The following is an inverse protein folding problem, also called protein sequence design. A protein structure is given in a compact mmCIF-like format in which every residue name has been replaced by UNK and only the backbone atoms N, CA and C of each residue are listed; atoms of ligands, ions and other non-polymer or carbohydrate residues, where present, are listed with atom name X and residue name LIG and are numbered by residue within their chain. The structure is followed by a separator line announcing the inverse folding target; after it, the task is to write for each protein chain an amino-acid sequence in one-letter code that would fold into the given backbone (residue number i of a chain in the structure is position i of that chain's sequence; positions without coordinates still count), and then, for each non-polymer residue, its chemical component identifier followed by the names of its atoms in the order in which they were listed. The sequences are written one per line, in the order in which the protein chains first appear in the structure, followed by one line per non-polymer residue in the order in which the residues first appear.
data_IF_381422229669
#
_entry.id   IF_381422229669
#
_cell.length_a   1.000
_cell.length_b   1.000
_cell.length_c   1.000
_cell.angle_alpha   90.00
_cell.angle_beta   90.00
_cell.angle_gamma   90.00
#
_symmetry.space_group_name_H-M   'P 1'
#
loop_
_entity.id
_entity.type
_entity.pdbx_description
1 polymer ?
#
# COMPACT_ATOMS: atom_id res chain seq x y z
N UNK A 1 -21.94 2.40 27.19
CA UNK A 1 -22.24 1.62 27.09
C UNK A 1 -22.10 0.90 25.28
N UNK A 2 -21.46 0.12 24.63
CA UNK A 2 -20.80 0.02 23.37
C UNK A 2 -22.35 -0.61 22.24
N UNK A 3 -22.63 -0.39 21.51
CA UNK A 3 -24.26 -0.78 20.64
C UNK A 3 -23.25 -2.23 20.06
N UNK A 4 -23.71 -3.69 20.70
CA UNK A 4 -23.11 -4.94 20.09
C UNK A 4 -23.79 -4.90 18.86
N UNK A 5 -23.69 -5.23 17.75
CA UNK A 5 -24.31 -5.26 16.41
C UNK A 5 -23.90 -7.05 15.72
N UNK A 6 -25.04 -7.69 15.09
CA UNK A 6 -25.19 -8.61 14.50
C UNK A 6 -24.62 -8.75 13.55
N UNK A 7 -23.89 -9.49 12.82
CA UNK A 7 -23.26 -9.12 11.41
C UNK A 7 -23.12 -10.97 11.36
N UNK A 8 -23.61 -11.05 9.73
CA UNK A 8 -24.33 -12.27 9.15
C UNK A 8 -23.25 -12.33 8.14
N UNK A 9 -22.82 -13.43 7.83
CA UNK A 9 -22.21 -13.95 6.21
C UNK A 9 -22.38 -15.16 6.06
N UNK A 10 -22.50 -15.41 4.19
CA UNK A 10 -22.21 -16.80 4.04
C UNK A 10 -20.94 -17.02 4.03
N UNK A 11 -20.54 -18.21 4.50
CA UNK A 11 -19.56 -19.22 4.40
C UNK A 11 -19.77 -20.74 3.41
N UNK A 12 -18.82 -21.47 3.61
CA UNK A 12 -19.12 -22.83 2.48
C UNK A 12 -19.22 -23.85 4.00
N UNK A 13 -19.87 -24.84 3.17
CA UNK A 13 -20.19 -25.86 4.68
C UNK A 13 -18.37 -26.22 5.15
N UNK A 14 -17.25 -26.55 4.49
CA UNK A 14 -15.96 -27.04 5.22
C UNK A 14 -15.64 -25.95 5.75
N UNK A 15 -15.58 -24.51 6.04
CA UNK A 15 -15.28 -23.74 6.55
C UNK A 15 -15.93 -23.52 7.93
N UNK A 16 -17.52 -23.68 7.83
CA UNK A 16 -18.42 -23.53 9.18
C UNK A 16 -17.94 -24.74 10.04
N UNK A 17 -17.60 -26.30 9.42
CA UNK A 17 -16.87 -27.76 10.25
C UNK A 17 -15.91 -26.68 10.93
N UNK A 18 -14.84 -26.55 9.99
CA UNK A 18 -13.77 -26.10 10.77
C UNK A 18 -14.13 -25.18 12.01
N UNK A 19 -14.49 -24.23 11.70
CA UNK A 19 -14.71 -23.45 12.83
C UNK A 19 -15.59 -24.03 14.15
N UNK A 20 -16.14 -24.90 13.94
CA UNK A 20 -16.87 -25.50 14.85
C UNK A 20 -16.46 -26.78 15.52
N UNK A 21 -15.32 -27.37 14.43
CA UNK A 21 -14.49 -28.26 14.94
C UNK A 21 -12.80 -27.40 16.16
N UNK A 22 -12.51 -26.25 15.59
CA UNK A 22 -11.53 -25.03 16.30
C UNK A 22 -12.71 -24.89 17.48
N UNK A 23 -13.57 -24.45 17.27
CA UNK A 23 -14.32 -23.96 18.97
C UNK A 23 -14.57 -24.90 19.79
N UNK A 24 -15.00 -25.95 19.46
CA UNK A 24 -14.83 -27.05 20.60
C UNK A 24 -13.77 -27.56 21.16
N UNK A 25 -12.47 -27.56 20.16
CA UNK A 25 -11.47 -28.03 20.72
C UNK A 25 -10.53 -26.37 21.90
N UNK A 26 -11.28 -24.92 21.48
CA UNK A 26 -10.90 -24.23 22.46
C UNK A 26 -12.04 -24.31 23.21
N UNK A 27 -12.99 -25.26 23.52
CA UNK A 27 -14.29 -25.05 24.94
C UNK A 27 -14.85 -23.65 24.40
N UNK A 28 -15.31 -23.34 23.12
CA UNK A 28 -16.03 -21.88 23.28
C UNK A 28 -16.88 -21.86 22.33
N UNK A 29 -17.98 -20.86 22.27
CA UNK A 29 -18.64 -20.70 21.31
C UNK A 29 -18.61 -20.12 19.45
N UNK A 30 -19.07 -20.51 18.92
CA UNK A 30 -18.66 -20.03 17.41
C UNK A 30 -18.24 -18.93 17.11
N UNK A 31 -19.25 -18.05 17.98
CA UNK A 31 -19.39 -16.40 17.44
C UNK A 31 -18.20 -16.16 18.23
N UNK A 32 -18.05 -16.83 19.49
CA UNK A 32 -16.86 -16.12 20.66
C UNK A 32 -15.52 -16.31 19.90
N UNK A 33 -15.04 -18.05 19.18
CA UNK A 33 -13.97 -18.43 18.48
C UNK A 33 -13.74 -16.92 17.06
N UNK A 34 -14.73 -16.96 16.48
CA UNK A 34 -14.81 -15.89 15.63
C UNK A 34 -14.41 -14.42 16.18
N UNK A 35 -14.98 -13.96 17.16
CA UNK A 35 -14.78 -12.49 17.38
C UNK A 35 -12.99 -12.70 18.11
N UNK A 36 -12.82 -13.46 18.79
CA UNK A 36 -11.45 -13.81 19.14
C UNK A 36 -10.05 -13.70 18.21
N UNK A 37 -10.53 -14.48 17.18
CA UNK A 37 -9.71 -15.04 16.05
C UNK A 37 -9.21 -13.26 15.52
N UNK A 38 -10.62 -12.73 15.01
CA UNK A 38 -10.47 -11.24 14.83
C UNK A 38 -9.52 -10.30 15.37
N UNK A 39 -10.08 -10.26 16.87
CA UNK A 39 -9.35 -9.95 17.61
C UNK A 39 -8.05 -9.99 17.91
N UNK A 40 -7.60 -11.26 17.99
CA UNK A 40 -6.08 -12.25 17.70
C UNK A 40 -4.84 -11.21 16.07
N UNK A 41 -6.08 -11.22 15.21
CA UNK A 41 -5.72 -11.05 13.64
C UNK A 41 -5.66 -9.35 14.04
N UNK A 42 -6.31 -8.68 14.28
CA UNK A 42 -6.50 -7.31 14.57
C UNK A 42 -5.45 -6.60 15.65
N UNK A 43 -5.31 -7.65 16.75
CA UNK A 43 -4.15 -7.46 17.11
C UNK A 43 -2.93 -7.79 16.86
N UNK A 44 -2.74 -8.33 16.16
CA UNK A 44 -1.24 -8.78 15.28
C UNK A 44 -1.09 -7.99 14.30
N UNK A 45 -2.36 -7.32 13.20
CA UNK A 45 -2.19 -6.71 12.64
C UNK A 45 -2.22 -4.57 13.28
N UNK A 46 -2.57 -4.66 14.24
CA UNK A 46 -2.52 -3.18 14.86
C UNK A 46 -0.64 -3.20 16.24
N UNK A 47 0.08 -4.89 15.71
CA UNK A 47 1.65 -4.57 16.27
C UNK A 47 1.87 -4.49 15.13
N UNK A 48 1.56 -4.32 13.58
CA UNK A 48 2.04 -4.06 12.72
C UNK A 48 1.53 -2.96 11.99
N UNK A 49 0.27 -2.34 12.85
CA UNK A 49 -0.92 -0.84 12.75
C UNK A 49 -0.64 -0.38 13.83
N UNK A 50 0.15 0.10 14.59
CA UNK A 50 -0.31 1.46 15.66
C UNK A 50 -1.36 2.50 14.95
N UNK A 51 -2.48 2.28 14.90
CA UNK A 51 -2.64 3.30 14.65
C UNK A 51 -2.18 4.86 14.37
N UNK A 52 -1.66 5.62 13.81
CA UNK A 52 -1.07 6.60 14.55
C UNK A 52 -1.93 7.34 15.33
N UNK A 53 -1.53 8.41 16.20
CA UNK A 53 -1.64 9.78 16.25
C UNK A 53 -1.47 10.50 14.77
N UNK A 54 -2.95 11.03 14.56
CA UNK A 54 -3.01 11.19 13.30
C UNK A 54 -1.88 12.05 12.84
N UNK A 55 -0.81 11.78 11.56
CA UNK A 55 -0.02 11.56 10.60
C UNK A 55 -0.16 13.38 10.35
N UNK A 56 0.39 14.09 11.17
CA UNK A 56 0.55 15.55 11.23
C UNK A 56 1.09 15.74 9.62
N UNK A 57 1.39 16.24 8.60
CA UNK A 57 2.41 16.22 7.62
C UNK A 57 3.33 17.40 7.18
N UNK A 58 2.46 18.79 8.24
CA UNK A 58 3.12 19.80 8.25
C UNK A 58 4.35 20.07 9.56
N UNK A 59 4.03 18.81 10.68
CA UNK A 59 5.29 18.26 11.13
C UNK A 59 6.20 17.52 10.89
N UNK A 60 6.09 17.21 9.59
CA UNK A 60 7.37 15.79 9.08
C UNK A 60 8.05 17.17 7.94
N UNK A 61 7.67 17.66 7.32
CA UNK A 61 8.13 18.70 6.21
C UNK A 61 9.62 19.32 6.37
N UNK A 62 9.55 20.02 8.06
CA UNK A 62 10.94 20.58 8.17
C UNK A 62 11.58 19.04 8.50
N UNK A 63 11.46 17.72 8.96
CA UNK A 63 12.75 16.83 9.08
C UNK A 63 12.98 16.04 7.64
N UNK A 64 12.22 15.78 6.82
CA UNK A 64 12.63 15.78 5.42
C UNK A 64 13.05 16.23 4.49
N UNK A 65 12.98 17.83 4.61
CA UNK A 65 13.60 18.81 4.30
C UNK A 65 14.84 19.19 4.27
N UNK A 66 15.50 18.20 5.92
CA UNK A 66 16.96 18.21 6.76
C UNK A 66 17.42 16.70 6.39
N UNK A 67 16.66 16.13 5.28
CA UNK A 67 17.31 14.17 4.79
C UNK A 67 16.87 13.82 5.84
N UNK A 68 16.01 13.80 6.64
CA UNK A 68 15.40 12.33 7.46
C UNK A 68 14.33 11.56 6.63
N UNK A 69 15.35 10.40 5.97
CA UNK A 69 14.85 9.49 5.50
C UNK A 69 13.45 8.88 5.51
N UNK A 70 13.08 9.03 7.36
CA UNK A 70 11.95 8.44 7.64
C UNK A 70 10.87 9.03 7.36
N UNK A 71 10.82 10.68 7.67
CA UNK A 71 9.92 12.11 6.98
C UNK A 71 9.89 11.89 5.64
N UNK A 72 11.06 11.76 4.93
CA UNK A 72 10.44 11.42 3.51
C UNK A 72 9.80 10.57 3.25
N UNK A 73 9.67 9.41 3.33
CA UNK A 73 9.00 7.84 3.40
C UNK A 73 7.56 8.13 3.70
N UNK A 74 7.04 8.78 5.30
CA UNK A 74 5.94 9.12 6.17
C UNK A 74 5.43 10.08 5.35
N UNK A 75 5.60 11.20 4.12
CA UNK A 75 5.00 11.97 3.71
C UNK A 75 4.57 11.69 2.29
N UNK A 76 5.59 10.86 1.71
CA UNK A 76 5.38 10.13 0.31
C UNK A 76 4.23 9.18 0.56
N UNK A 77 4.27 8.75 1.30
CA UNK A 77 2.87 7.62 1.85
C UNK A 77 1.70 8.28 2.16
N UNK A 78 2.08 9.43 3.01
CA UNK A 78 0.47 10.54 3.98
C UNK A 78 0.19 11.05 2.16
N UNK A 79 1.22 11.00 0.73
CA UNK A 79 0.30 11.69 -0.11
C UNK A 79 -0.51 10.49 -0.75
N UNK A 80 0.27 9.10 -0.86
CA UNK A 80 -1.05 8.02 -1.67
C UNK A 80 -2.32 8.05 -0.79
N UNK A 81 -2.18 8.09 0.11
CA UNK A 81 -3.63 7.95 1.35
C UNK A 81 -4.28 9.02 1.34
N UNK A 82 -3.97 10.55 1.10
CA UNK A 82 -4.50 11.46 0.52
C UNK A 82 -5.49 11.56 -0.75
N UNK A 83 -4.40 11.27 -1.65
CA UNK A 83 -4.63 10.71 -3.11
C UNK A 83 -6.23 10.09 -3.41
N UNK A 84 -6.39 9.22 -2.23
CA UNK A 84 -7.49 8.25 -2.15
C UNK A 84 -8.16 7.97 -1.24
N UNK A 85 -8.12 9.36 -0.23
CA UNK A 85 -9.07 9.60 0.74
C UNK A 85 -10.25 10.01 0.24
N UNK A 86 -11.57 9.75 0.63
CA UNK A 86 -13.13 9.97 -0.19
C UNK A 86 -14.06 9.97 1.19
N UNK A 87 -14.91 11.12 1.05
CA UNK A 87 -15.68 11.94 1.90
C UNK A 87 -17.43 11.49 1.25
N UNK A 88 -17.87 10.55 1.62
CA UNK A 88 -19.17 10.43 0.65
C UNK A 88 -18.98 9.52 -0.55
N UNK A 89 -18.18 9.06 -0.46
CA UNK A 89 -18.18 8.32 -1.58
C UNK A 89 -17.26 9.08 -2.69
N UNK A 90 -16.82 10.02 -2.51
CA UNK A 90 -16.13 11.26 -3.41
C UNK A 90 -14.41 11.50 -2.70
N UNK A 91 -14.17 11.51 -3.73
CA UNK A 91 -12.61 12.16 -3.48
C UNK A 91 -12.24 13.60 -2.81
N UNK A 92 -11.68 13.56 -2.00
CA UNK A 92 -11.21 14.51 -1.41
C UNK A 92 -10.50 15.85 -1.65
N UNK A 93 -9.38 15.12 -2.41
CA UNK A 93 -8.40 16.04 -3.19
C UNK A 93 -8.31 15.00 -4.47
N UNK A 94 -7.42 16.13 -5.18
CA UNK A 94 -6.89 15.71 -6.74
C UNK A 94 -5.81 14.71 -6.56
N UNK A 95 -6.07 13.69 -6.99
CA UNK A 95 -5.29 12.08 -6.56
C UNK A 95 -3.48 12.70 -7.55
N UNK A 96 -3.99 13.14 -8.94
CA UNK A 96 -2.85 13.67 -9.53
C UNK A 96 -1.89 14.98 -8.53
N UNK A 97 -2.50 15.51 -8.38
CA UNK A 97 -1.52 16.17 -7.35
C UNK A 97 -1.35 15.92 -5.98
N UNK A 98 -1.68 14.94 -5.08
CA UNK A 98 -1.40 14.41 -3.92
C UNK A 98 -0.25 13.62 -4.38
N UNK A 99 -0.56 12.77 -5.32
CA UNK A 99 0.72 11.84 -6.24
C UNK A 99 1.98 11.94 -6.37
N UNK A 100 1.65 13.58 -7.49
CA UNK A 100 3.32 14.16 -7.44
C UNK A 100 3.81 15.20 -6.78
N UNK A 101 2.91 15.49 -5.62
CA UNK A 101 3.83 15.97 -4.31
C UNK A 101 4.55 14.69 -3.59
N UNK A 102 4.21 13.81 -3.55
CA UNK A 102 4.18 12.77 -2.67
C UNK A 102 5.62 12.02 -3.68
N UNK A 103 5.72 11.95 -4.81
CA UNK A 103 6.78 12.22 -5.85
C UNK A 103 7.80 12.13 -5.80
N UNK A 104 7.88 13.87 -5.14
CA UNK A 104 9.06 14.64 -4.83
C UNK A 104 10.04 13.44 -3.40
N UNK A 105 9.28 13.19 -2.27
CA UNK A 105 9.88 12.45 -1.07
C UNK A 105 10.10 11.57 -1.48
N UNK A 106 9.13 10.50 -2.39
CA UNK A 106 9.69 9.14 -2.60
C UNK A 106 11.29 9.14 -3.46
N UNK A 107 11.10 9.75 -4.40
CA UNK A 107 12.20 10.06 -5.13
C UNK A 107 13.69 10.81 -3.82
N UNK A 108 13.60 11.32 -2.87
CA UNK A 108 14.59 11.59 -1.76
C UNK A 108 14.60 10.30 -1.19
N UNK A 109 13.89 9.94 -0.43
CA UNK A 109 14.37 8.75 0.05
C UNK A 109 15.32 7.36 -0.75
N UNK A 110 14.78 7.34 -2.08
CA UNK A 110 15.00 6.42 -2.87
C UNK A 110 16.71 6.59 -3.19
N UNK A 111 17.01 8.22 -2.89
CA UNK A 111 18.73 8.70 -3.48
C UNK A 111 19.66 8.01 -2.28
N UNK A 112 19.02 7.78 -1.14
CA UNK A 112 19.52 7.00 0.04
C UNK A 112 20.03 5.51 -0.27
N UNK A 113 19.30 4.91 -1.49
CA UNK A 113 19.78 3.76 -2.18
C UNK A 113 19.43 2.42 -1.47
N UNK A 114 17.92 2.36 -0.60
CA UNK A 114 17.09 1.39 -0.06
C UNK A 114 16.17 0.89 -1.53
N UNK A 115 16.46 -0.58 -1.41
CA UNK A 115 15.31 -1.23 -2.58
C UNK A 115 14.13 -0.90 -2.04
N UNK A 116 13.46 -1.00 -1.12
CA UNK A 116 12.01 -0.43 -0.67
C UNK A 116 12.20 1.05 -1.28
N UNK A 117 12.78 1.88 -0.80
CA UNK A 117 12.90 3.34 -1.15
C UNK A 117 12.27 3.23 -2.97
N UNK A 118 13.17 2.02 -3.43
CA UNK A 118 12.59 2.35 -5.38
C UNK A 118 11.38 1.75 -5.32
N UNK A 119 10.90 1.26 -5.07
CA UNK A 119 9.30 0.09 -4.49
C UNK A 119 8.54 1.16 -4.45
N UNK A 120 8.66 2.20 -3.62
CA UNK A 120 7.71 3.37 -3.24
C UNK A 120 7.53 4.75 -4.12
N UNK A 121 8.79 4.68 -5.05
CA UNK A 121 8.48 5.59 -6.39
C UNK A 121 7.64 5.30 -7.12
N UNK A 122 8.10 3.76 -8.13
CA UNK A 122 7.93 2.83 -8.76
C UNK A 122 6.44 2.81 -8.30
N UNK A 123 5.42 2.32 -7.31
CA UNK A 123 4.45 2.47 -6.52
C UNK A 123 3.76 3.52 -6.96
N UNK A 124 4.36 5.07 -6.68
CA UNK A 124 3.48 6.44 -7.00
C UNK A 124 3.69 6.92 -8.26
N UNK A 125 4.85 6.42 -9.46
CA UNK A 125 4.77 6.83 -10.74
C UNK A 125 3.70 5.52 -11.60
N UNK A 126 3.17 4.21 -10.99
CA UNK A 126 2.36 3.44 -11.55
C UNK A 126 0.99 3.91 -11.13
N UNK A 127 0.45 4.56 -9.92
CA UNK A 127 -0.99 5.31 -9.69
C UNK A 127 -1.07 6.39 -10.73
N UNK A 128 0.52 7.40 -10.84
CA UNK A 128 -0.04 8.64 -11.90
C UNK A 128 -0.04 7.91 -13.36
N UNK A 129 0.70 7.11 -13.98
CA UNK A 129 0.20 6.33 -14.87
C UNK A 129 -1.15 6.21 -14.97
N UNK A 130 -1.39 5.48 -14.28
CA UNK A 130 -3.49 4.84 -14.09
C UNK A 130 -3.78 6.05 -13.98
N UNK A 131 -3.82 6.99 -13.63
CA UNK A 131 -4.86 8.46 -13.35
C UNK A 131 -4.91 8.96 -14.40
N UNK A 132 -3.29 9.43 -14.95
CA UNK A 132 -3.12 10.28 -16.25
C UNK A 132 -3.84 9.59 -17.52
N UNK A 133 -3.65 8.26 -17.52
CA UNK A 133 -4.05 7.55 -19.00
C UNK A 133 -3.35 8.25 -20.07
N UNK A 134 -3.92 8.14 -21.53
CA UNK A 134 -2.81 8.29 -22.80
C UNK A 134 -2.56 9.84 -23.11
N UNK A 135 -3.22 10.35 -22.27
CA UNK A 135 -3.59 12.09 -22.34
C UNK A 135 -2.00 12.35 -21.71
N UNK A 136 -1.24 12.03 -21.34
CA UNK A 136 -0.72 12.97 -20.02
C UNK A 136 0.71 13.48 -19.82
N UNK A 137 0.94 12.61 -20.99
CA UNK A 137 2.59 13.36 -21.50
C UNK A 137 3.69 12.81 -20.46
N UNK A 138 3.25 11.79 -19.72
CA UNK A 138 4.58 11.37 -18.40
C UNK A 138 5.15 10.44 -19.05
N UNK A 139 5.57 10.30 -19.89
CA UNK A 139 6.25 9.63 -20.97
C UNK A 139 8.12 9.20 -19.99
N UNK A 140 8.07 10.74 -19.81
CA UNK A 140 9.69 10.82 -18.43
C UNK A 140 9.68 10.06 -17.30
N UNK A 141 8.39 10.07 -16.85
CA UNK A 141 8.12 9.61 -15.42
C UNK A 141 7.81 7.94 -15.76
N UNK A 142 6.87 7.37 -16.95
CA UNK A 142 6.96 5.72 -17.04
C UNK A 142 8.48 5.57 -17.29
N UNK A 143 9.94 5.84 -18.13
CA UNK A 143 10.93 5.89 -18.46
C UNK A 143 11.89 5.29 -17.19
N UNK A 144 11.26 6.69 -16.06
CA UNK A 144 11.72 6.42 -14.76
C UNK A 144 11.48 4.87 -14.05
N UNK A 145 10.33 4.36 -14.06
CA UNK A 145 9.94 3.67 -13.38
C UNK A 145 10.61 2.06 -13.90
N UNK A 146 10.59 2.31 -15.30
CA UNK A 146 10.83 1.04 -15.72
C UNK A 146 12.71 1.13 -15.92
N UNK A 147 13.22 2.14 -15.56
CA UNK A 147 14.97 2.27 -15.07
C UNK A 147 14.75 1.62 -14.08
N UNK A 148 14.28 2.25 -13.15
CA UNK A 148 14.36 1.93 -10.87
C UNK A 148 13.69 0.14 -10.90
N UNK A 149 13.03 -0.30 -12.03
CA UNK A 149 12.51 -1.52 -11.56
C UNK A 149 14.19 -2.51 -12.54
N UNK A 150 14.50 -2.07 -13.56
CA UNK A 150 15.80 -2.69 -14.14
C UNK A 150 16.60 -2.48 -12.96
N UNK A 151 17.23 -1.20 -12.36
CA UNK A 151 18.22 -1.36 -11.26
C UNK A 151 17.82 -2.16 -10.38
N UNK A 152 16.47 -2.34 -9.69
CA UNK A 152 16.22 -3.36 -8.77
C UNK A 152 16.31 -4.66 -9.04
N UNK A 153 16.37 -5.24 -10.78
CA UNK A 153 17.00 -6.70 -10.72
C UNK A 153 18.12 -6.85 -10.75
N UNK A 154 19.00 -5.65 -10.97
CA UNK A 154 20.19 -5.83 -11.29
C UNK A 154 20.71 -6.05 -9.47
N UNK A 155 20.30 -4.96 -8.45
CA UNK A 155 20.55 -5.26 -7.35
C UNK A 155 20.48 -6.80 -6.68
N UNK A 156 19.59 -7.31 -7.20
CA UNK A 156 19.81 -8.91 -6.33
C UNK A 156 18.79 -9.13 -4.89
N UNK A 157 18.49 -9.83 -4.39
CA UNK A 157 17.62 -10.15 -3.46
C UNK A 157 16.10 -9.98 -3.19
N UNK A 158 15.68 -10.16 -2.13
CA UNK A 158 14.01 -10.34 -1.96
C UNK A 158 13.41 -9.08 -2.37
N UNK A 159 12.71 -9.08 -3.84
CA UNK A 159 11.98 -8.13 -4.59
C UNK A 159 12.33 -8.09 -6.13
N UNK A 160 13.64 -8.69 -6.17
CA UNK A 160 14.53 -8.39 -7.58
C UNK A 160 13.67 -9.18 -8.63
N UNK A 161 12.82 -10.74 -8.21
CA UNK A 161 12.46 -11.59 -9.14
C UNK A 161 10.93 -10.90 -9.25
N UNK A 162 10.08 -10.29 -8.15
CA UNK A 162 8.85 -9.21 -8.71
C UNK A 162 9.06 -8.20 -9.08
N UNK A 163 10.16 -7.61 -9.01
CA UNK A 163 10.27 -6.48 -9.75
C UNK A 163 10.47 -6.89 -11.82
N UNK A 164 11.28 -7.67 -11.49
CA UNK A 164 11.70 -8.34 -12.89
C UNK A 164 9.93 -8.97 -13.44
N UNK A 165 9.54 -9.29 -12.85
CA UNK A 165 7.63 -9.98 -13.23
C UNK A 165 6.89 -8.83 -13.41
N UNK A 166 6.99 -7.65 -12.75
CA UNK A 166 6.34 -6.37 -12.79
C UNK A 166 6.22 -6.02 -14.03
N UNK A 167 7.97 -6.14 -14.59
CA UNK A 167 8.31 -4.72 -15.63
C UNK A 167 7.50 -5.17 -16.71
N UNK A 168 7.10 -6.10 -17.45
CA UNK A 168 6.08 -6.32 -18.66
C UNK A 168 4.99 -5.58 -18.50
N UNK A 169 4.38 -5.47 -17.25
CA UNK A 169 3.12 -4.99 -16.82
C UNK A 169 3.36 -3.22 -17.04
N UNK A 170 4.61 -3.06 -16.77
CA UNK A 170 4.77 -1.29 -17.24
C UNK A 170 4.95 -1.24 -18.66
N UNK A 171 5.63 -1.76 -19.33
CA UNK A 171 5.64 -1.64 -20.61
C UNK A 171 4.89 -2.05 -21.89
N UNK A 172 3.82 -2.92 -21.30
CA UNK A 172 2.91 -3.34 -22.31
C UNK A 172 1.64 -2.57 -22.36
N UNK A 173 1.81 -1.99 -21.12
CA UNK A 173 0.26 -1.19 -21.22
C UNK A 173 -0.06 -0.11 -20.49
N UNK A 174 -0.02 0.80 -21.03
CA UNK A 174 -0.53 2.33 -20.57
C UNK A 174 -2.17 1.72 -19.84
N UNK A 175 -2.46 2.06 -18.85
CA UNK A 175 -4.34 1.67 -18.40
C UNK A 175 -4.29 0.70 -17.40
N UNK A 176 -5.21 0.25 -17.10
CA UNK A 176 -5.85 -1.01 -15.77
C UNK A 176 -4.86 -1.88 -15.27
N UNK A 177 -3.83 -2.39 -16.09
CA UNK A 177 -2.86 -3.38 -16.05
C UNK A 177 -1.86 -2.67 -14.90
N UNK A 178 -1.50 -1.76 -15.03
CA UNK A 178 -0.46 -0.95 -13.68
C UNK A 178 -0.87 -0.76 -12.82
N UNK A 179 -2.14 -0.65 -12.85
CA UNK A 179 -2.92 -0.06 -11.48
C UNK A 179 -3.15 -1.68 -10.42
N UNK A 180 -2.83 -2.95 -11.06
CA UNK A 180 -2.83 -4.23 -10.22
C UNK A 180 -1.56 -4.59 -10.42
N UNK A 181 -0.36 -4.51 -10.48
CA UNK A 181 0.96 -4.00 -10.38
C UNK A 181 1.20 -3.34 -9.65
N UNK A 182 1.11 -2.04 -9.13
CA UNK A 182 1.03 -1.23 -8.13
C UNK A 182 0.49 -1.68 -6.92
N UNK A 183 -0.53 -1.76 -6.69
CA UNK A 183 -1.45 -3.10 -5.77
C UNK A 183 -0.43 -4.29 -5.51
N UNK A 184 -0.22 -4.66 -6.14
CA UNK A 184 0.87 -6.13 -5.83
C UNK A 184 2.18 -5.53 -5.30
N UNK A 185 2.83 -4.89 -5.63
CA UNK A 185 3.76 -4.36 -5.09
C UNK A 185 3.59 -3.52 -3.80
N UNK A 186 2.34 -2.80 -3.34
CA UNK A 186 1.96 -1.94 -2.27
C UNK A 186 2.16 -3.06 -0.93
N UNK A 187 1.02 -4.05 -1.51
CA UNK A 187 0.76 -4.83 -0.12
C UNK A 187 2.18 -6.37 -0.01
N UNK A 188 3.03 -6.19 -0.92
CA UNK A 188 4.07 -6.66 -0.04
C UNK A 188 5.00 -6.50 0.72
N UNK A 189 5.14 -4.86 0.59
CA UNK A 189 6.07 -3.77 1.53
C UNK A 189 5.44 -3.81 2.99
N UNK A 190 4.21 -4.19 3.20
CA UNK A 190 3.40 -4.38 4.51
C UNK A 190 3.72 -5.45 5.30
N UNK A 191 4.21 -6.89 4.71
CA UNK A 191 4.95 -8.19 5.45
C UNK A 191 6.01 -7.72 5.58
#
# INVERSE_FOLDING_TARGET
MARSQFVGFRASAQFSEAVEAAAGADGVSKSEFLRQAVEDRLAKAGASQKVSEDFNPYAALAPAARGSLQAQRDLANAAIDAAFTTNNGELVNDPLRCLIEGLVFARLAAAHGEVADQGLVISIVSLLLSIAGDEGGYEADAAEAIARIAKVADMGGEGSDLAAENLPHLVDGFGQGVTAAAQHITKLMQA
#
